data_IF_210848142348
#
_entry.id   IF_210848142348
#
_cell.length_a   1.000
_cell.length_b   1.000
_cell.length_c   1.000
_cell.angle_alpha   90.00
_cell.angle_beta   90.00
_cell.angle_gamma   90.00
#
_symmetry.space_group_name_H-M   'P 1'
#
loop_
_entity.id
_entity.type
_entity.pdbx_description
1 polymer ?
#
# COMPACT_ATOMS: atom_id res chain seq x y z
N UNK A 1 2.83 -7.41 -13.19
CA UNK A 1 2.60 -6.84 -12.11
C UNK A 1 1.73 -5.70 -11.48
N UNK A 2 1.19 -6.32 -10.47
CA UNK A 2 -0.38 -6.16 -9.67
C UNK A 2 -0.64 -4.12 -9.98
N UNK A 3 -1.39 -4.18 -10.36
CA UNK A 3 -2.38 -3.03 -9.71
C UNK A 3 -2.84 -2.84 -8.26
N UNK A 4 -2.89 -2.02 -7.83
CA UNK A 4 -3.37 -2.08 -6.28
C UNK A 4 -4.74 -0.82 -6.30
N UNK A 5 -5.56 -0.71 -6.49
CA UNK A 5 -6.54 0.63 -6.09
C UNK A 5 -6.22 0.90 -4.69
N UNK A 6 -6.37 2.22 -4.08
CA UNK A 6 -6.26 2.91 -2.91
C UNK A 6 -7.23 3.68 -2.30
N UNK A 7 -8.16 2.96 -1.19
CA UNK A 7 -9.14 3.33 -0.82
C UNK A 7 -9.20 4.19 0.38
N UNK A 8 -8.44 5.30 0.98
CA UNK A 8 -8.39 5.99 1.90
C UNK A 8 -10.05 6.39 3.03
N UNK A 9 -9.80 5.95 3.87
CA UNK A 9 -11.04 5.76 5.31
C UNK A 9 -11.16 6.90 5.77
N UNK A 10 -12.25 7.96 6.30
CA UNK A 10 -12.09 8.81 7.07
C UNK A 10 -13.60 8.87 7.68
N UNK A 11 -13.79 8.49 9.22
CA UNK A 11 -15.52 8.65 9.36
C UNK A 11 -16.44 7.98 8.32
N UNK A 12 -16.07 7.21 8.26
CA UNK A 12 -16.76 6.25 6.98
C UNK A 12 -17.00 6.68 5.74
N UNK A 13 -15.97 7.80 5.22
CA UNK A 13 -16.00 8.17 3.86
C UNK A 13 -14.96 7.91 3.34
N UNK A 14 -15.24 7.30 1.82
CA UNK A 14 -13.35 7.32 1.06
C UNK A 14 -13.39 9.14 0.95
N UNK A 15 -12.10 9.52 1.11
CA UNK A 15 -11.41 10.42 1.17
C UNK A 15 -10.16 10.85 0.41
N UNK A 16 -9.49 11.67 -0.08
CA UNK A 16 -8.38 11.93 -1.01
C UNK A 16 -7.35 12.24 0.17
N UNK A 17 -6.09 11.51 0.21
CA UNK A 17 -5.08 11.63 0.76
C UNK A 17 -4.69 12.40 0.31
N UNK A 18 -3.82 13.29 0.60
CA UNK A 18 -3.06 14.56 -0.08
C UNK A 18 -1.56 14.75 1.03
N UNK A 19 -0.50 14.47 0.56
CA UNK A 19 0.71 14.54 1.08
C UNK A 19 0.81 14.17 2.74
N UNK A 20 -0.36 13.52 3.27
CA UNK A 20 -0.45 13.28 4.66
C UNK A 20 -0.96 15.07 5.35
N UNK A 21 -1.61 15.63 4.51
CA UNK A 21 -2.34 16.79 4.98
C UNK A 21 -3.88 16.79 5.56
N UNK A 22 -3.82 15.83 7.21
CA UNK A 22 -5.01 15.63 7.39
C UNK A 22 -6.43 16.71 7.06
N UNK A 23 -5.65 17.81 7.44
CA UNK A 23 -6.97 18.64 7.10
C UNK A 23 -7.70 19.50 6.54
N UNK A 24 -7.15 18.40 5.10
CA UNK A 24 -7.67 18.62 4.00
C UNK A 24 -8.56 17.86 3.25
N UNK A 25 -8.76 16.39 3.76
CA UNK A 25 -9.41 14.95 3.39
C UNK A 25 -10.82 15.95 2.95
N UNK A 26 -11.07 15.86 1.63
CA UNK A 26 -11.70 15.56 1.21
C UNK A 26 -12.40 14.57 0.64
N UNK A 27 -14.14 14.21 0.49
CA UNK A 27 -14.58 12.98 0.04
C UNK A 27 -14.25 12.87 -1.98
N UNK A 28 -13.89 11.88 -2.05
CA UNK A 28 -13.29 11.41 -3.14
C UNK A 28 -14.89 11.02 -4.01
N UNK A 29 -14.25 12.30 -5.32
CA UNK A 29 -14.91 12.20 -6.36
C UNK A 29 -14.35 11.47 -7.52
N UNK A 30 -14.64 10.71 -8.11
CA UNK A 30 -14.08 9.25 -9.19
C UNK A 30 -14.98 9.02 -10.29
N UNK A 31 -14.14 9.24 -11.23
CA UNK A 31 -14.49 9.04 -12.83
C UNK A 31 -15.21 7.56 -12.98
N UNK A 32 -14.85 6.54 -12.45
CA UNK A 32 -14.96 5.17 -11.68
C UNK A 32 -16.82 5.28 -11.65
N UNK A 33 -16.83 6.14 -10.13
CA UNK A 33 -18.64 6.04 -9.92
C UNK A 33 -19.13 8.02 -10.11
N UNK A 34 -19.28 8.12 -11.34
CA UNK A 34 -20.16 9.42 -11.19
C UNK A 34 -21.25 9.74 -10.38
N UNK A 35 -21.46 10.60 -9.27
CA UNK A 35 -22.25 10.84 -8.54
C UNK A 35 -22.23 10.04 -7.06
N UNK A 36 -21.21 8.86 -7.06
CA UNK A 36 -20.72 8.73 -5.61
C UNK A 36 -19.91 9.00 -5.24
N UNK A 37 -20.09 10.36 -4.42
CA UNK A 37 -18.94 11.23 -3.89
C UNK A 37 -18.30 10.37 -2.63
N UNK A 38 -17.28 10.25 -2.35
CA UNK A 38 -16.96 9.67 -1.00
C UNK A 38 -17.59 8.65 -0.31
N UNK A 39 -18.34 7.30 -1.84
CA UNK A 39 -18.75 6.53 -1.21
C UNK A 39 -18.23 5.00 -0.93
N UNK A 40 -17.54 4.57 0.22
CA UNK A 40 -16.50 3.27 0.01
C UNK A 40 -16.67 2.11 -1.06
N UNK A 41 -18.03 1.77 -0.51
CA UNK A 41 -18.57 0.71 -1.30
C UNK A 41 -19.06 0.24 -2.32
N UNK A 42 -19.34 1.41 -3.23
CA UNK A 42 -19.47 2.22 -4.84
C UNK A 42 -17.67 1.89 -5.23
N UNK A 43 -16.89 2.64 -4.41
CA UNK A 43 -15.69 2.57 -5.10
C UNK A 43 -15.02 0.93 -5.21
N UNK A 44 -15.13 0.68 -4.28
CA UNK A 44 -14.49 -0.96 -4.29
C UNK A 44 -15.17 -2.01 -5.53
N UNK A 45 -16.63 -1.64 -5.46
CA UNK A 45 -16.86 -2.07 -6.43
C UNK A 45 -16.82 -2.41 -7.87
N UNK A 46 -16.62 -0.70 -7.61
CA UNK A 46 -16.05 -0.27 -9.38
C UNK A 46 -14.43 -0.50 -9.59
N UNK A 47 -13.39 -0.74 -8.80
CA UNK A 47 -12.04 -1.05 -8.89
C UNK A 47 -12.55 -2.91 -9.08
N UNK A 48 -13.29 -3.53 -8.59
CA UNK A 48 -13.40 -5.20 -8.97
C UNK A 48 -14.11 -4.78 -10.68
N UNK A 49 -15.32 -4.55 -10.57
CA UNK A 49 -16.18 -4.88 -11.58
C UNK A 49 -15.77 -3.82 -12.78
N UNK A 50 -15.09 -2.42 -12.86
CA UNK A 50 -14.39 -1.75 -14.20
C UNK A 50 -13.26 -1.56 -14.32
N UNK A 51 -12.61 -2.00 -13.05
CA UNK A 51 -11.24 -2.25 -13.39
C UNK A 51 -10.33 -3.32 -13.66
N UNK A 52 -11.17 -4.00 -13.62
CA UNK A 52 -10.52 -5.96 -12.87
C UNK A 52 -9.52 -6.11 -11.88
N UNK A 53 -9.36 -5.34 -11.02
CA UNK A 53 -8.55 -5.33 -9.80
C UNK A 53 -8.68 -6.30 -8.83
N UNK A 54 -7.96 -6.99 -9.09
CA UNK A 54 -7.74 -8.51 -7.83
C UNK A 54 -7.90 -7.90 -6.67
N UNK A 55 -7.26 -6.88 -5.81
CA UNK A 55 -6.67 -6.49 -4.80
C UNK A 55 -6.93 -5.54 -4.29
N UNK A 56 -6.89 -4.87 -3.27
CA UNK A 56 -7.65 -3.32 -2.94
C UNK A 56 -6.65 -3.02 -1.10
N UNK A 57 -5.81 -2.06 -1.59
CA UNK A 57 -5.28 -1.64 -0.11
C UNK A 57 -6.50 -0.70 0.18
N UNK A 58 -6.38 -0.59 1.66
CA UNK A 58 -8.08 0.28 2.36
C UNK A 58 -6.91 0.44 3.47
N UNK A 59 -6.56 1.99 3.38
CA UNK A 59 -6.21 2.71 4.87
C UNK A 59 -7.30 3.19 5.59
N UNK A 60 -7.41 2.63 7.19
CA UNK A 60 -8.13 3.62 7.86
C UNK A 60 -7.72 4.50 8.61
N UNK A 61 -7.84 5.86 8.35
CA UNK A 61 -7.34 7.10 8.46
C UNK A 61 -7.06 7.44 9.91
N UNK A 62 -8.77 7.00 10.24
CA UNK A 62 -8.86 7.08 11.96
C UNK A 62 -8.39 6.37 12.86
N UNK A 63 -8.14 5.17 12.22
CA UNK A 63 -7.29 4.20 13.43
C UNK A 63 -5.90 4.53 13.09
N UNK A 64 -5.16 4.67 12.33
CA UNK A 64 -4.15 5.25 11.94
C UNK A 64 -3.39 6.12 12.88
N UNK A 65 -4.28 7.03 12.78
CA UNK A 65 -4.18 8.37 14.03
C UNK A 65 -4.47 8.47 15.15
N UNK A 66 -4.44 6.76 15.96
CA UNK A 66 -4.96 6.44 17.35
C UNK A 66 -6.47 6.48 17.95
N UNK A 67 -7.47 6.49 16.57
CA UNK A 67 -8.44 6.33 16.58
C UNK A 67 -9.20 4.75 17.08
N UNK A 68 -10.56 4.18 17.06
CA UNK A 68 -11.40 3.70 17.28
C UNK A 68 -10.88 2.35 15.02
N UNK A 69 -10.35 1.39 15.25
CA UNK A 69 -10.65 0.58 13.39
C UNK A 69 -11.89 0.69 13.36
N UNK A 70 -12.23 1.16 12.38
CA UNK A 70 -14.18 1.09 11.56
C UNK A 70 -14.25 0.26 11.15
N UNK A 71 -14.34 -0.98 11.98
CA UNK A 71 -14.82 -2.31 12.15
C UNK A 71 -15.91 -2.72 11.33
N UNK A 72 -17.16 -1.65 11.04
CA UNK A 72 -18.57 -1.75 10.37
C UNK A 72 -17.87 -1.56 9.01
N UNK A 73 -17.39 -0.72 8.80
CA UNK A 73 -17.24 -0.18 7.20
C UNK A 73 -16.17 -1.38 6.81
N UNK A 74 -14.92 -1.57 7.26
CA UNK A 74 -14.44 -2.64 7.02
C UNK A 74 -15.00 -4.22 6.50
N UNK A 75 -15.78 -4.01 7.68
CA UNK A 75 -16.87 -5.92 7.53
C UNK A 75 -17.79 -5.63 6.76
N UNK A 76 -18.16 -4.59 5.77
CA UNK A 76 -18.60 -4.18 4.82
C UNK A 76 -17.92 -4.38 3.25
N UNK A 77 -16.91 -3.73 3.67
CA UNK A 77 -16.12 -3.82 2.42
C UNK A 77 -15.28 -5.21 1.96
N UNK A 78 -15.46 -6.10 3.23
CA UNK A 78 -14.97 -7.74 3.02
C UNK A 78 -16.01 -8.36 2.67
N UNK A 79 -17.20 -8.18 3.31
CA UNK A 79 -18.44 -8.85 2.60
C UNK A 79 -18.46 -8.86 0.83
N UNK A 80 -17.94 -8.03 0.43
CA UNK A 80 -18.25 -7.65 -0.89
C UNK A 80 -17.10 -8.70 -1.56
N UNK A 81 -16.07 -9.11 -1.20
CA UNK A 81 -14.77 -9.80 -1.39
C UNK A 81 -15.48 -11.27 -1.87
N UNK A 82 -16.76 -11.49 -1.73
CA UNK A 82 -17.57 -13.26 -1.90
C UNK A 82 -17.18 -12.96 -3.74
N UNK A 83 -16.21 -13.36 -4.60
CA UNK A 83 -15.26 -13.46 -5.56
C UNK A 83 -14.97 -12.07 -5.92
N UNK A 84 -13.88 -11.65 -5.23
CA UNK A 84 -12.34 -10.42 -5.60
C UNK A 84 -12.04 -12.13 -5.51
N UNK A 85 -11.06 -12.84 -6.34
CA UNK A 85 -9.76 -13.61 -6.41
C UNK A 85 -8.23 -13.04 -5.51
N UNK A 86 -8.83 -12.21 -5.10
CA UNK A 86 -7.74 -11.28 -4.48
C UNK A 86 -7.58 -10.38 -3.14
N UNK A 87 -6.80 -9.62 -1.94
CA UNK A 87 -7.22 -9.82 -0.94
C UNK A 87 -7.30 -7.87 -0.99
N UNK A 88 -8.25 -7.91 0.21
CA UNK A 88 -8.17 -6.18 0.90
C UNK A 88 -6.92 -6.66 2.01
N UNK A 89 -5.92 -5.48 1.79
CA UNK A 89 -5.15 -5.13 2.44
C UNK A 89 -5.26 -4.34 3.15
N UNK A 90 -5.23 -3.93 4.41
CA UNK A 90 -5.78 -3.23 5.64
C UNK A 90 -4.89 -2.74 6.18
N UNK A 91 -4.24 -1.08 6.33
CA UNK A 91 -3.66 -0.35 7.32
C UNK A 91 -4.67 0.04 8.21
N UNK A 92 -4.33 -0.05 9.46
CA UNK A 92 -5.47 0.60 10.27
C UNK A 92 -4.02 0.85 11.57
N UNK A 93 -2.83 1.31 11.41
CA UNK A 93 -2.00 0.95 12.30
C UNK A 93 -1.78 0.28 13.65
N UNK A 94 -2.16 -0.63 13.05
CA UNK A 94 -1.38 -2.26 13.99
C UNK A 94 -0.01 -2.56 14.26
N UNK A 95 -0.14 -2.26 15.50
CA UNK A 95 1.33 -3.09 15.86
C UNK A 95 1.78 -3.82 16.98
N UNK A 96 0.91 -4.65 17.47
CA UNK A 96 0.79 -5.79 18.16
C UNK A 96 0.07 -6.93 17.14
N UNK A 97 -0.11 -8.41 18.07
CA UNK A 97 -0.87 -9.43 17.80
C UNK A 97 -2.25 -9.06 18.24
N UNK A 98 -2.62 -8.69 18.95
CA UNK A 98 -4.25 -8.15 19.18
C UNK A 98 -4.06 -7.50 17.71
N UNK A 99 -4.20 -6.06 17.93
CA UNK A 99 -4.55 -5.56 17.26
C UNK A 99 -4.20 -6.13 15.22
N UNK A 100 -3.49 -6.49 15.14
CA UNK A 100 -3.57 -7.47 13.78
C UNK A 100 -4.85 -8.49 13.90
N UNK A 101 -4.96 -8.99 14.73
CA UNK A 101 -6.19 -9.92 15.13
C UNK A 101 -7.61 -9.39 14.68
N UNK A 102 -7.67 -8.04 15.36
CA UNK A 102 -8.73 -7.26 15.60
C UNK A 102 -9.02 -6.81 14.16
N UNK A 103 -7.81 -6.36 12.94
CA UNK A 103 -8.38 -5.99 11.88
C UNK A 103 -8.37 -6.94 10.84
N UNK A 104 -7.92 -8.57 11.10
CA UNK A 104 -8.43 -9.51 10.52
C UNK A 104 -10.04 -10.16 10.47
N UNK A 105 -9.78 -10.21 11.77
CA UNK A 105 -11.23 -10.50 12.28
C UNK A 105 -12.42 -9.29 11.71
N UNK A 106 -11.57 -8.64 10.99
CA UNK A 106 -13.28 -7.63 10.00
C UNK A 106 -12.87 -7.75 8.71
N UNK A 107 -12.42 -9.16 8.42
CA UNK A 107 -12.51 -9.91 7.07
C UNK A 107 -11.10 -9.51 6.51
N UNK A 108 -10.45 -8.42 6.54
CA UNK A 108 -8.91 -8.30 6.10
C UNK A 108 -8.56 -9.59 5.70
N UNK A 109 -7.36 -9.80 4.39
CA UNK A 109 -6.89 -10.61 3.67
C UNK A 109 -5.20 -10.45 4.87
N UNK A 110 -4.86 -9.31 4.48
CA UNK A 110 -3.61 -9.16 4.49
C UNK A 110 -3.34 -7.38 5.67
N UNK A 111 -2.73 -7.51 6.69
CA UNK A 111 -2.46 -5.95 7.27
C UNK A 111 -1.16 -5.61 7.78
N UNK A 112 -1.00 -4.13 6.95
CA UNK A 112 -0.27 -3.76 6.91
C UNK A 112 0.52 -3.02 8.49
N UNK A 113 1.56 -3.34 8.53
CA UNK A 113 2.36 -2.92 9.46
C UNK A 113 3.04 -1.86 9.14
N UNK A 114 2.93 -0.28 9.51
CA UNK A 114 3.71 0.66 9.25
C UNK A 114 4.66 0.73 10.30
N UNK A 115 5.62 1.19 9.59
CA UNK A 115 7.29 1.58 10.43
C UNK A 115 6.88 3.08 11.21
N UNK A 116 5.90 4.06 11.25
CA UNK A 116 5.45 4.58 12.12
C UNK A 116 4.90 4.41 13.12
N UNK A 117 4.15 3.32 13.42
CA UNK A 117 3.18 2.52 14.18
C UNK A 117 3.83 1.41 15.19
N UNK A 118 4.90 1.42 14.19
CA UNK A 118 5.92 -0.54 15.06
C UNK A 118 6.95 -0.04 15.71
N UNK A 119 6.74 -0.38 17.20
CA UNK A 119 7.65 0.07 18.35
C UNK A 119 9.12 -0.91 18.44
N UNK A 120 9.02 -1.97 17.62
CA UNK A 120 10.31 -2.75 17.78
C UNK A 120 10.02 -3.88 16.86
N UNK A 121 11.09 -4.37 16.48
CA UNK A 121 10.87 -5.71 15.31
C UNK A 121 10.82 -6.74 16.01
N UNK A 122 11.14 -6.53 17.65
CA UNK A 122 10.93 -7.80 17.97
C UNK A 122 9.16 -8.27 18.02
N UNK A 123 8.20 -7.14 18.11
CA UNK A 123 6.88 -6.82 18.18
C UNK A 123 6.41 -7.68 16.67
N UNK A 124 7.16 -6.70 15.65
CA UNK A 124 7.06 -7.75 13.96
C UNK A 124 6.96 -9.34 13.57
N UNK A 125 8.00 -9.64 14.95
CA UNK A 125 8.60 -10.78 14.59
C UNK A 125 7.72 -11.91 15.35
N UNK A 126 6.92 -11.26 16.29
CA UNK A 126 6.01 -11.76 17.29
C UNK A 126 4.17 -12.01 16.50
N UNK A 127 4.46 -10.83 15.38
CA UNK A 127 3.06 -10.27 15.28
C UNK A 127 3.53 -11.40 13.69
N UNK A 128 4.08 -11.43 12.91
CA UNK A 128 4.50 -12.52 12.00
C UNK A 128 4.67 -13.95 12.49
N UNK A 129 4.92 -14.36 13.58
CA UNK A 129 4.86 -15.71 14.10
C UNK A 129 3.84 -16.09 14.22
N UNK A 130 2.76 -15.25 15.13
CA UNK A 130 1.38 -15.51 15.76
C UNK A 130 0.21 -15.07 14.38
N UNK A 131 0.23 -14.46 13.39
CA UNK A 131 -0.76 -14.53 12.55
C UNK A 131 -0.47 -15.59 11.11
N UNK A 132 0.87 -15.12 10.75
CA UNK A 132 1.54 -15.52 9.32
C UNK A 132 1.96 -14.60 8.93
N UNK A 133 3.01 -15.43 8.24
CA UNK A 133 3.85 -14.48 7.15
C UNK A 133 3.38 -13.93 6.05
N UNK A 134 2.34 -14.67 5.59
CA UNK A 134 1.61 -14.10 4.41
C UNK A 134 0.49 -13.07 4.50
N UNK A 135 0.21 -13.57 6.02
CA UNK A 135 -0.84 -12.07 6.42
C UNK A 135 0.05 -10.61 6.54
N UNK A 136 0.99 -10.38 6.57
CA UNK A 136 1.52 -9.60 6.84
C UNK A 136 2.52 -8.79 5.64
N UNK A 137 1.98 -7.63 5.58
CA UNK A 137 2.65 -6.41 4.85
C UNK A 137 3.28 -5.63 5.59
N UNK A 138 4.83 -5.44 5.50
CA UNK A 138 5.23 -4.27 6.22
C UNK A 138 5.68 -3.45 5.21
N UNK A 139 4.86 -1.56 5.96
CA UNK A 139 5.06 -0.51 5.15
C UNK A 139 6.55 0.05 6.23
N UNK A 140 7.63 0.32 4.82
CA UNK A 140 8.18 1.32 5.11
C UNK A 140 7.72 3.02 4.72
N UNK A 141 7.46 3.44 5.46
CA UNK A 141 6.69 4.92 5.38
C UNK A 141 7.95 5.76 5.61
N UNK A 142 8.20 6.60 4.25
CA UNK A 142 8.73 7.78 4.23
C UNK A 142 8.55 8.90 3.84
N UNK A 143 9.31 9.84 4.55
CA UNK A 143 9.13 11.26 3.80
C UNK A 143 10.25 12.13 2.96
N UNK A 144 10.14 12.52 1.93
CA UNK A 144 11.56 13.02 1.34
C UNK A 144 12.57 11.93 0.96
N UNK A 145 12.36 10.62 0.89
CA UNK A 145 12.99 9.69 1.17
C UNK A 145 13.63 8.74 2.47
N UNK A 146 13.47 9.77 3.65
CA UNK A 146 14.14 9.47 4.88
C UNK A 146 13.01 8.57 5.77
N UNK A 147 12.91 7.71 6.28
CA UNK A 147 11.84 6.86 7.31
C UNK A 147 11.27 7.80 7.78
N UNK A 148 10.22 6.92 8.44
CA UNK A 148 9.84 7.79 9.50
C UNK A 148 9.39 6.66 10.32
N UNK A 149 9.66 6.71 11.79
CA UNK A 149 9.80 5.92 12.59
C UNK A 149 8.78 6.52 13.83
N UNK A 150 8.56 5.34 14.65
CA UNK A 150 7.93 5.75 15.60
C UNK A 150 8.83 6.09 16.68
N UNK A 151 8.70 6.96 17.75
CA UNK A 151 10.11 7.28 18.61
C UNK A 151 10.70 6.61 19.42
N UNK A 152 10.16 5.03 19.89
CA UNK A 152 10.35 4.55 20.87
C UNK A 152 11.76 3.51 19.36
N UNK A 153 11.44 3.35 18.24
CA UNK A 153 12.80 3.43 17.42
C UNK A 153 13.72 3.90 16.85
N UNK A 154 13.70 5.34 17.22
CA UNK A 154 14.61 6.17 17.14
C UNK A 154 15.66 6.34 17.85
N UNK A 155 15.42 5.25 19.40
CA UNK A 155 16.73 4.66 20.29
C UNK A 155 17.32 4.02 20.08
N UNK A 156 16.63 2.59 19.38
CA UNK A 156 17.67 1.52 19.07
C UNK A 156 18.29 1.39 17.74
N UNK A 157 17.73 2.23 16.73
CA UNK A 157 18.15 2.13 15.17
C UNK A 157 19.51 2.83 15.39
N UNK A 158 20.14 4.27 15.87
CA UNK A 158 20.97 4.97 15.67
C UNK A 158 20.79 6.31 14.77
N UNK A 159 21.29 6.72 14.87
CA UNK A 159 21.40 7.75 14.29
C UNK A 159 20.96 8.02 12.31
N UNK A 160 20.17 7.88 12.00
CA UNK A 160 18.86 7.56 10.70
C UNK A 160 19.53 6.56 10.08
N UNK A 161 19.02 5.54 10.53
CA UNK A 161 18.92 4.16 9.57
C UNK A 161 18.00 4.64 8.12
N UNK A 162 18.61 3.92 7.43
CA UNK A 162 18.45 3.79 6.06
C UNK A 162 17.31 2.74 5.53
N UNK A 163 16.77 3.09 4.56
CA UNK A 163 14.91 2.46 3.94
C UNK A 163 15.63 0.45 4.01
N UNK A 164 16.82 0.49 3.70
CA UNK A 164 17.64 -0.65 2.88
C UNK A 164 17.56 -1.53 4.61
N UNK A 165 18.20 -0.81 5.46
CA UNK A 165 18.96 -1.34 6.86
C UNK A 165 17.54 -1.95 7.34
N UNK A 166 16.18 -1.23 7.52
CA UNK A 166 15.41 -1.11 8.39
C UNK A 166 14.64 -2.76 7.60
N UNK A 167 14.82 -2.52 6.14
CA UNK A 167 14.32 -3.64 5.18
C UNK A 167 15.01 -4.69 5.82
N UNK A 168 16.16 -5.21 5.65
CA UNK A 168 16.90 -6.19 6.36
C UNK A 168 16.18 -6.41 7.53
N UNK A 169 16.06 -5.92 8.83
CA UNK A 169 15.81 -5.85 9.95
C UNK A 169 14.24 -6.39 10.19
N UNK A 170 13.53 -6.44 8.95
CA UNK A 170 12.07 -6.61 8.98
C UNK A 170 12.29 -7.87 8.14
N UNK A 171 13.23 -8.45 7.49
CA UNK A 171 13.32 -9.47 6.37
C UNK A 171 13.86 -10.84 7.52
N UNK A 172 14.43 -10.38 8.53
CA UNK A 172 15.08 -10.78 9.54
C UNK A 172 13.92 -11.48 10.81
N UNK A 173 13.09 -10.20 10.94
CA UNK A 173 11.54 -10.42 11.59
C UNK A 173 11.22 -11.50 11.02
N UNK A 174 11.04 -12.05 9.90
CA UNK A 174 10.05 -12.94 8.59
C UNK A 174 9.26 -12.29 7.50
N UNK A 175 9.46 -10.87 7.67
CA UNK A 175 8.65 -10.26 6.82
C UNK A 175 8.88 -11.03 5.38
N UNK A 176 7.42 -11.41 4.25
CA UNK A 176 7.92 -11.49 3.00
C UNK A 176 7.06 -10.19 2.30
N UNK A 177 6.41 -9.41 2.72
CA UNK A 177 5.86 -8.69 1.67
C UNK A 177 6.22 -7.30 2.30
N UNK A 178 6.99 -6.77 1.67
CA UNK A 178 7.38 -5.21 1.81
C UNK A 178 6.52 -3.93 0.75
N UNK A 179 5.61 -3.03 1.33
CA UNK A 179 5.38 -1.72 0.71
C UNK A 179 6.63 -0.83 1.03
N UNK A 180 6.83 -0.14 -0.20
CA UNK A 180 7.63 1.34 -0.07
C UNK A 180 6.34 2.53 -0.31
N UNK A 181 6.42 3.85 0.73
CA UNK A 181 5.47 3.98 0.43
C UNK A 181 6.04 5.93 0.94
N UNK A 182 6.13 6.64 0.13
CA UNK A 182 6.95 8.21 0.37
C UNK A 182 5.27 9.20 0.65
N UNK A 183 5.52 9.54 1.45
CA UNK A 183 4.33 10.03 2.20
C UNK A 183 4.21 11.52 1.50
N UNK A 184 5.04 12.36 0.89
CA UNK A 184 5.56 13.66 0.69
C UNK A 184 5.27 13.36 -0.99
N UNK A 185 5.68 12.18 -1.80
CA UNK A 185 5.56 11.69 -2.88
C UNK A 185 3.44 11.55 -3.37
N UNK A 186 2.67 11.43 -2.24
CA UNK A 186 1.01 11.49 -2.86
C UNK A 186 0.58 12.54 -3.00
N UNK A 187 -0.11 12.27 -4.12
CA UNK A 187 -0.51 13.58 -4.48
C UNK A 187 -0.10 13.89 -5.37
N UNK A 188 1.12 14.10 -5.53
CA UNK A 188 1.85 15.17 -6.40
C UNK A 188 2.74 14.58 -7.80
N UNK A 189 2.44 13.76 -7.79
CA UNK A 189 2.70 13.49 -9.23
C UNK A 189 3.99 13.06 -9.83
N UNK A 190 4.97 13.15 -8.34
CA UNK A 190 6.41 12.91 -8.87
C UNK A 190 7.09 11.57 -8.90
N UNK A 191 5.83 10.31 -9.38
CA UNK A 191 5.90 9.23 -9.06
C UNK A 191 7.00 8.86 -7.94
N UNK A 192 7.25 7.32 -7.98
CA UNK A 192 7.98 6.39 -6.58
C UNK A 192 9.47 6.67 -7.20
N UNK A 193 10.49 6.17 -6.23
CA UNK A 193 12.03 6.45 -5.96
C UNK A 193 12.19 5.22 -6.53
N UNK A 194 12.18 5.02 -7.91
CA UNK A 194 12.82 3.97 -8.40
C UNK A 194 14.21 3.58 -8.40
N UNK A 195 15.26 4.06 -7.58
CA UNK A 195 16.37 4.23 -7.24
C UNK A 195 16.39 3.37 -5.83
N UNK A 196 15.66 3.42 -5.06
CA UNK A 196 15.32 2.74 -3.91
C UNK A 196 14.69 1.41 -4.09
N UNK A 197 13.85 1.46 -4.79
CA UNK A 197 13.12 0.47 -5.61
C UNK A 197 14.22 -0.76 -5.80
N UNK A 198 14.64 -0.16 -6.99
CA UNK A 198 15.73 -1.31 -8.14
C UNK A 198 17.02 -1.48 -6.64
N UNK A 199 17.12 -0.67 -5.49
CA UNK A 199 18.05 -1.10 -4.51
C UNK A 199 17.41 -2.59 -3.19
N UNK A 200 16.22 -2.26 -3.61
CA UNK A 200 15.89 -3.25 -2.22
C UNK A 200 15.43 -4.18 -3.01
N UNK A 201 14.96 -4.66 -4.64
CA UNK A 201 15.18 -5.89 -5.69
C UNK A 201 16.05 -6.61 -5.39
N UNK A 202 17.19 -5.34 -5.52
CA UNK A 202 18.90 -6.44 -5.67
C UNK A 202 18.82 -6.99 -4.44
N UNK A 203 19.07 -6.10 -3.77
CA UNK A 203 19.25 -6.46 -2.16
C UNK A 203 18.45 -7.72 -1.45
N UNK A 204 16.99 -7.70 -2.12
CA UNK A 204 15.98 -8.18 -1.34
C UNK A 204 15.11 -9.37 -2.32
N UNK A 205 15.63 -10.81 -2.93
CA UNK A 205 14.83 -10.44 -4.44
C UNK A 205 14.00 -11.72 -4.03
N UNK A 206 13.90 -11.90 -3.05
CA UNK A 206 12.49 -12.95 -2.65
C UNK A 206 11.20 -12.41 -2.17
N UNK A 207 11.63 -11.06 -1.58
CA UNK A 207 10.43 -10.32 -1.07
C UNK A 207 8.95 -9.69 -2.26
N UNK A 208 7.82 -9.89 -1.88
CA UNK A 208 7.63 -9.06 -2.98
C UNK A 208 6.76 -7.33 -2.46
N UNK A 209 7.78 -7.46 -3.23
CA UNK A 209 7.95 -5.90 -3.41
C UNK A 209 6.44 -4.65 -4.31
N UNK A 210 6.14 -4.15 -3.00
CA UNK A 210 4.86 -2.89 -3.56
C UNK A 210 5.76 -1.54 -3.70
N UNK A 211 4.75 -0.66 -4.08
CA UNK A 211 5.07 0.73 -3.75
C UNK A 211 4.02 1.22 -3.90
N UNK A 212 4.07 2.80 -3.64
CA UNK A 212 2.89 3.65 -3.71
C UNK A 212 3.57 5.14 -3.74
N UNK A 213 2.78 5.69 -4.50
CA UNK A 213 2.81 7.49 -4.27
C UNK A 213 3.34 8.07 -5.58
N UNK A 214 2.60 9.02 -6.10
CA UNK A 214 2.77 9.75 -7.35
C UNK A 214 2.55 9.32 -9.03
N UNK A 215 1.96 8.23 -8.87
CA UNK A 215 1.72 7.84 -10.12
C UNK A 215 0.33 8.51 -11.22
N UNK A 216 0.78 8.44 -12.01
CA UNK A 216 0.11 10.00 -13.10
C UNK A 216 -0.53 8.79 -13.98
N UNK A 217 0.79 8.11 -14.86
CA UNK A 217 0.08 7.79 -15.92
C UNK A 217 0.85 6.19 -16.36
N UNK A 218 0.31 5.80 -17.08
CA UNK A 218 1.04 4.38 -17.44
C UNK A 218 2.54 3.89 -17.42
N UNK A 219 3.24 4.93 -17.69
CA UNK A 219 4.38 5.01 -18.15
C UNK A 219 5.07 4.93 -16.92
N UNK A 220 4.81 5.42 -15.90
CA UNK A 220 4.90 5.26 -14.45
C UNK A 220 4.98 3.69 -13.82
N UNK A 221 4.10 3.58 -14.18
CA UNK A 221 4.19 2.04 -13.34
C UNK A 221 4.76 1.24 -14.35
N UNK A 222 4.93 0.99 -15.83
CA UNK A 222 5.99 0.62 -16.77
C UNK A 222 7.62 0.54 -15.94
N UNK A 223 8.15 1.88 -15.53
CA UNK A 223 8.82 2.19 -15.03
C UNK A 223 9.18 1.18 -13.28
N UNK A 224 8.14 1.47 -12.64
CA UNK A 224 8.25 1.05 -11.37
C UNK A 224 8.29 -0.55 -11.87
N UNK A 225 7.82 -1.39 -12.50
CA UNK A 225 7.75 -2.84 -12.71
C UNK A 225 9.42 -3.34 -13.70
N UNK A 226 9.74 -2.29 -14.18
CA UNK A 226 11.15 -2.37 -14.77
C UNK A 226 12.14 -2.07 -13.54
N UNK A 227 11.58 -1.47 -12.52
CA UNK A 227 12.63 -1.64 -11.19
C UNK A 227 12.48 -2.47 -10.66
N UNK A 228 11.17 -3.25 -10.52
CA UNK A 228 11.63 -4.81 -9.95
C UNK A 228 10.51 -4.64 -8.93
N UNK A 229 9.43 -4.10 -8.77
CA UNK A 229 7.85 -4.12 -8.21
C UNK A 229 7.09 -5.10 -8.87
N UNK A 230 6.58 -5.66 -7.90
CA UNK A 230 5.68 -7.03 -8.15
C UNK A 230 4.24 -6.33 -7.84
N UNK A 231 4.38 -4.89 -7.20
CA UNK A 231 2.83 -4.43 -7.42
C UNK A 231 2.86 -2.78 -7.22
N UNK A 232 1.97 -2.29 -7.27
CA UNK A 232 1.64 -0.39 -7.15
C UNK A 232 0.44 -0.09 -6.59
N UNK A 233 0.40 0.76 -6.18
CA UNK A 233 -0.64 1.32 -5.36
C UNK A 233 -0.94 2.37 -5.57
N UNK A 234 -2.08 2.57 -6.36
CA UNK A 234 -3.03 3.80 -7.31
C UNK A 234 -3.87 3.98 -6.88
N UNK A 235 -3.93 5.54 -6.51
CA UNK A 235 -5.39 6.40 -6.27
C UNK A 235 -5.87 7.27 -6.81
N UNK A 236 -5.22 8.69 -7.11
CA UNK A 236 -5.47 9.88 -8.15
C UNK A 236 -5.86 9.35 -9.29
N UNK A 237 -4.74 8.75 -9.69
CA UNK A 237 -4.63 8.03 -11.31
C UNK A 237 -5.85 7.46 -11.78
N UNK A 238 -6.48 6.48 -11.15
CA UNK A 238 -7.68 5.41 -11.11
C UNK A 238 -8.70 6.55 -11.26
N UNK A 239 -8.50 7.35 -10.35
CA UNK A 239 -10.29 8.38 -9.85
C UNK A 239 -9.96 9.13 -11.09
N UNK A 240 -8.90 9.62 -11.61
CA UNK A 240 -9.25 10.48 -12.79
C UNK A 240 -9.55 9.97 -13.94
N UNK A 241 -9.57 8.60 -13.70
CA UNK A 241 -9.38 7.61 -15.35
C UNK A 241 -8.48 8.15 -16.16
N UNK A 242 -6.98 8.42 -15.35
CA UNK A 242 -5.70 8.06 -16.45
C UNK A 242 -4.92 6.59 -16.49
N UNK A 243 -5.67 6.19 -15.78
CA UNK A 243 -5.14 4.20 -15.85
C UNK A 243 -6.71 3.67 -15.62
N UNK A 244 -6.61 2.68 -16.56
CA UNK A 244 -7.90 2.00 -17.08
C UNK A 244 -7.93 0.34 -17.16
N UNK A 245 -9.02 -0.40 -17.57
CA UNK A 245 -8.94 -1.54 -17.03
C UNK A 245 -7.97 -2.51 -18.29
N UNK A 246 -7.81 -1.96 -18.98
CA UNK A 246 -6.62 -2.09 -20.32
C UNK A 246 -5.04 -1.85 -19.62
N UNK A 247 -5.09 -1.10 -18.62
CA UNK A 247 -3.69 -0.85 -18.33
C UNK A 247 -3.40 -2.09 -17.30
N UNK A 248 -4.40 -2.26 -16.37
CA UNK A 248 -4.31 -3.39 -15.34
C UNK A 248 -3.94 -5.06 -16.47
N UNK A 249 -4.79 -5.28 -17.35
CA UNK A 249 -4.89 -6.30 -17.91
C UNK A 249 -3.60 -6.53 -18.39
N UNK A 250 -2.85 -5.72 -19.26
CA UNK A 250 -1.45 -5.63 -19.43
C UNK A 250 -0.47 -5.40 -19.13
N UNK A 251 -0.42 -4.92 -18.05
CA UNK A 251 0.24 -5.34 -17.00
C UNK A 251 0.53 -6.26 -15.83
N UNK A 252 -0.75 -7.03 -15.49
CA UNK A 252 -0.85 -8.37 -15.07
C UNK A 252 -0.18 -9.86 -16.19
N UNK A 253 -0.66 -9.32 -17.46
CA UNK A 253 -0.35 -10.11 -18.69
C UNK A 253 1.24 -10.36 -18.74
N UNK A 254 2.21 -8.89 -18.69
CA UNK A 254 3.46 -9.11 -18.90
C UNK A 254 3.96 -9.71 -18.03
N UNK A 255 5.25 -10.75 -18.82
CA UNK A 255 6.19 -11.01 -17.81
C UNK A 255 7.08 -10.56 -17.26
N UNK A 256 7.34 -10.74 -15.48
CA UNK A 256 8.20 -10.13 -14.74
C UNK A 256 9.68 -10.17 -15.57
N UNK A 257 10.26 -9.37 -16.18
CA UNK A 257 11.64 -9.47 -16.43
C UNK A 257 11.68 -9.22 -17.74
N UNK A 258 10.68 -8.90 -18.49
CA UNK A 258 11.15 -8.34 -20.06
C UNK A 258 11.98 -6.99 -19.83
N UNK A 259 13.41 -7.47 -20.11
CA UNK A 259 14.12 -6.25 -20.27
C UNK A 259 13.86 -5.78 -21.69
N UNK A 260 13.47 -4.66 -21.78
CA UNK A 260 13.14 -3.86 -23.01
C UNK A 260 14.80 -3.68 -24.32
N UNK A 261 14.93 -3.89 -25.48
CA UNK A 261 16.33 -3.81 -26.26
C UNK A 261 16.45 -2.53 -26.00
N UNK A 262 17.85 -2.02 -25.09
CA UNK A 262 18.69 -1.24 -25.79
C UNK A 262 18.28 -0.71 -26.86
N UNK A 263 18.02 0.66 -27.63
CA UNK A 263 17.74 0.85 -28.53
C UNK A 263 19.52 1.60 -28.72
N UNK A 264 20.10 1.25 -29.54
CA UNK A 264 21.70 1.94 -29.75
C UNK A 264 21.08 2.89 -30.35
N UNK A 265 21.73 4.18 -30.18
CA UNK A 265 22.04 5.17 -31.64
C UNK A 265 23.03 5.99 -30.54
#
# INVERSE_FOLDING_TARGET
MDIIPVLDLSRGTAVWAQAGDRARYEPVASALVPGAVGDPVALLKAFRVRLGASSCYVADLDAIQGGAVQRAMLRELAQLETGFAGAIMVDAGAHTPESTFEVLACGASQVVIGLETLRSFTDLAEIVRVVGRGRVVFSVDLRLGSPILHPTMQDVTGANPDALSLTGQAVEAGVCSLLVLDLARIGTGCGADLGLIGAMRRRFPALRLLAGGGVLARRDLDRMRDAGCDGALVASAIHAGTITASDLADLAAAPAGAQSPSVSR
#
